data_IF_879204743267
#
_entry.id   IF_879204743267
#
_cell.length_a   1.000
_cell.length_b   1.000
_cell.length_c   1.000
_cell.angle_alpha   90.00
_cell.angle_beta   90.00
_cell.angle_gamma   90.00
#
_symmetry.space_group_name_H-M   'P 1'
#
loop_
_entity.id
_entity.type
_entity.pdbx_description
1 polymer ?
#
# COMPACT_ATOMS: atom_id res chain seq x y z
N UNK A 1 13.62 8.11 18.53
CA UNK A 1 11.45 7.96 18.73
C UNK A 1 10.87 7.67 19.82
N UNK A 2 10.21 8.37 20.24
CA UNK A 2 8.99 7.62 21.35
C UNK A 2 7.93 6.59 20.90
N UNK A 3 8.50 5.11 21.50
CA UNK A 3 7.60 4.20 22.12
C UNK A 3 6.04 4.19 21.64
N UNK A 4 5.20 3.36 20.73
CA UNK A 4 4.27 3.15 20.63
C UNK A 4 3.92 2.38 22.26
N UNK A 5 2.91 2.77 22.26
CA UNK A 5 2.15 1.80 23.53
C UNK A 5 0.92 1.62 23.40
N UNK A 6 0.22 2.06 22.58
CA UNK A 6 -1.45 2.09 22.24
C UNK A 6 -1.87 1.04 20.86
N UNK A 7 -2.56 0.44 21.39
CA UNK A 7 -3.33 -0.28 19.47
C UNK A 7 -3.87 0.68 19.43
N UNK A 8 -4.09 0.67 17.69
CA UNK A 8 -5.56 1.61 17.32
C UNK A 8 -6.07 0.52 15.61
N UNK A 9 -7.30 0.68 15.82
CA UNK A 9 -7.62 0.34 14.68
C UNK A 9 -8.27 1.39 13.54
N UNK A 10 -8.74 1.25 12.26
CA UNK A 10 -9.19 2.54 11.80
C UNK A 10 -9.81 2.16 10.72
N UNK A 11 -11.10 3.24 10.30
CA UNK A 11 -11.37 3.21 9.39
C UNK A 11 -11.29 4.35 7.97
N UNK A 12 -10.66 4.38 6.81
CA UNK A 12 -10.44 5.06 5.75
C UNK A 12 -11.51 4.91 4.88
N UNK A 13 -12.54 6.57 4.55
CA UNK A 13 -13.26 6.38 3.93
C UNK A 13 -12.51 7.70 2.59
N UNK A 14 -12.86 7.01 1.53
CA UNK A 14 -12.38 7.88 0.23
C UNK A 14 -12.91 7.47 -0.79
N UNK A 15 -12.99 8.55 -1.52
CA UNK A 15 -13.88 8.62 -2.83
C UNK A 15 -13.35 8.66 -4.33
N UNK A 16 -13.92 8.15 -5.31
CA UNK A 16 -13.66 8.12 -6.85
C UNK A 16 -14.56 9.09 -7.41
N UNK A 17 -14.58 10.43 -8.33
CA UNK A 17 -15.15 10.78 -9.07
C UNK A 17 -14.40 10.47 -10.48
N UNK A 18 -15.44 10.34 -11.67
CA UNK A 18 -14.69 9.39 -13.23
C UNK A 18 -13.35 9.54 -13.56
N UNK A 19 -13.03 8.78 -12.33
CA UNK A 19 -11.42 7.91 -12.44
C UNK A 19 -11.59 6.52 -12.02
N UNK A 20 -10.11 6.30 -12.49
CA UNK A 20 -9.99 4.49 -12.00
C UNK A 20 -9.21 4.33 -10.80
N UNK A 21 -9.76 4.12 -9.49
CA UNK A 21 -9.05 4.09 -8.39
C UNK A 21 -7.90 2.99 -8.78
N UNK A 22 -7.80 2.23 -9.20
CA UNK A 22 -6.89 1.41 -9.16
C UNK A 22 -7.60 0.02 -10.71
N UNK A 23 -6.54 0.56 -11.42
CA UNK A 23 -6.53 -0.74 -12.46
C UNK A 23 -6.28 -1.89 -12.44
N UNK A 24 -6.67 -2.89 -13.16
CA UNK A 24 -6.26 -4.38 -13.37
C UNK A 24 -5.29 -4.88 -14.23
N UNK A 25 -4.04 -4.43 -14.36
CA UNK A 25 -3.27 -4.85 -15.13
C UNK A 25 -3.91 -5.91 -16.34
N UNK A 26 -4.20 -7.32 -15.97
CA UNK A 26 -4.38 -8.39 -16.38
C UNK A 26 -5.88 -8.40 -16.94
N UNK A 27 -6.62 -7.47 -16.82
CA UNK A 27 -8.08 -6.83 -17.68
C UNK A 27 -7.60 -5.35 -17.90
N UNK A 28 -6.91 -5.69 -18.71
CA UNK A 28 -6.43 -4.06 -19.43
C UNK A 28 -6.59 -2.46 -19.16
N UNK A 29 -6.79 -2.61 -17.57
CA UNK A 29 -6.50 -1.42 -16.82
C UNK A 29 -7.69 -1.34 -16.71
N UNK A 30 -8.71 -1.95 -16.65
CA UNK A 30 -10.25 -1.76 -15.85
C UNK A 30 -9.95 -1.33 -14.52
N UNK A 31 -10.91 -0.98 -14.01
CA UNK A 31 -11.16 -0.65 -12.70
C UNK A 31 -11.82 -2.03 -12.04
N UNK A 32 -10.70 -2.04 -10.91
CA UNK A 32 -11.04 -3.64 -10.28
C UNK A 32 -12.96 -3.47 -9.08
N UNK A 33 -13.47 -4.55 -10.00
CA UNK A 33 -14.81 -4.99 -9.28
C UNK A 33 -14.69 -5.90 -9.00
N UNK A 34 -15.58 -6.28 -7.89
CA UNK A 34 -15.85 -7.74 -7.75
C UNK A 34 -17.31 -8.68 -8.31
N UNK A 35 -16.62 -9.35 -9.54
CA UNK A 35 -17.90 -9.77 -10.31
C UNK A 35 -18.95 -10.26 -9.77
N UNK A 36 -19.29 -11.20 -8.80
CA UNK A 36 -20.38 -11.43 -7.65
C UNK A 36 -21.36 -10.57 -7.34
N UNK A 37 -20.84 -9.21 -6.85
CA UNK A 37 -21.50 -8.20 -5.87
C UNK A 37 -21.62 -6.79 -6.49
N UNK A 38 -20.81 -6.76 -7.75
CA UNK A 38 -20.64 -5.25 -8.52
C UNK A 38 -19.77 -4.49 -7.44
N UNK A 39 -19.09 -4.70 -6.57
CA UNK A 39 -18.27 -3.72 -5.71
C UNK A 39 -17.29 -3.43 -6.02
N UNK A 40 -16.57 -2.24 -5.86
CA UNK A 40 -15.23 -1.81 -6.51
C UNK A 40 -14.23 -2.08 -5.68
N UNK A 41 -13.16 -1.99 -5.89
CA UNK A 41 -11.98 -3.09 -5.17
C UNK A 41 -10.89 -1.97 -5.54
N UNK A 42 -10.04 -1.61 -4.37
CA UNK A 42 -8.86 -1.21 -4.32
C UNK A 42 -7.98 -1.93 -3.29
N UNK A 43 -6.66 -2.42 -3.72
CA UNK A 43 -6.11 -2.97 -3.44
C UNK A 43 -5.19 -2.27 -2.11
N UNK A 44 -4.77 -2.69 -0.90
CA UNK A 44 -4.14 -2.77 0.40
C UNK A 44 -2.63 -1.86 -0.36
N UNK A 45 -2.37 -2.70 -1.58
CA UNK A 45 -1.15 -2.51 -2.24
C UNK A 45 -0.96 -0.91 -2.56
N UNK A 46 -2.27 -0.78 -3.63
CA UNK A 46 -2.06 0.53 -4.06
C UNK A 46 -2.47 1.36 -2.87
N UNK A 47 -2.77 1.24 -1.99
CA UNK A 47 -2.93 2.23 -1.17
C UNK A 47 -1.80 2.62 -0.45
N UNK A 48 -1.44 1.21 0.10
CA UNK A 48 0.16 1.17 0.46
C UNK A 48 1.58 2.08 -0.06
N UNK A 49 1.17 2.37 -1.58
CA UNK A 49 2.05 2.77 -3.09
C UNK A 49 1.67 4.55 -2.76
N UNK A 50 0.28 4.62 -2.47
CA UNK A 50 0.52 6.63 -2.40
C UNK A 50 0.89 6.97 -0.97
N UNK A 51 0.82 6.20 0.34
CA UNK A 51 1.21 6.64 1.71
C UNK A 51 3.16 6.75 1.43
N UNK A 52 3.24 5.36 0.63
CA UNK A 52 4.95 5.65 0.06
C UNK A 52 5.20 7.04 -0.65
N UNK A 53 4.39 7.42 -1.82
CA UNK A 53 4.83 8.19 -2.44
C UNK A 53 4.92 9.37 -2.05
N UNK A 54 3.84 9.61 -1.28
CA UNK A 54 3.14 10.83 -0.71
C UNK A 54 4.96 10.95 0.54
N UNK A 55 5.04 10.23 1.34
CA UNK A 55 6.49 10.26 2.16
C UNK A 55 7.82 10.91 1.43
N UNK A 56 7.93 10.06 0.24
CA UNK A 56 8.73 10.24 -0.66
C UNK A 56 8.64 11.93 -1.01
N UNK A 57 7.53 12.28 -1.49
CA UNK A 57 7.20 13.97 -1.26
C UNK A 57 7.87 14.83 -0.69
N UNK A 58 7.38 14.71 0.75
CA UNK A 58 7.45 15.35 1.43
C UNK A 58 9.20 15.60 2.38
N UNK A 59 9.77 14.60 2.29
CA UNK A 59 10.90 13.85 2.57
C UNK A 59 11.96 13.75 1.95
N UNK A 60 11.92 13.62 0.48
CA UNK A 60 13.04 13.59 -0.48
C UNK A 60 14.11 12.63 -0.46
N UNK A 61 13.51 11.61 0.53
CA UNK A 61 14.49 10.60 0.47
C UNK A 61 15.61 10.65 2.20
N UNK A 62 15.23 11.56 2.76
CA UNK A 62 15.97 11.94 4.24
C UNK A 62 15.83 10.89 4.73
N UNK A 63 17.27 10.50 5.36
CA UNK A 63 17.60 9.26 6.20
C UNK A 63 16.84 9.03 7.18
N UNK A 64 16.37 7.64 7.35
CA UNK A 64 14.83 7.28 8.43
C UNK A 64 13.69 7.80 7.73
N UNK A 65 13.37 8.10 6.59
CA UNK A 65 12.39 8.46 5.53
C UNK A 65 12.04 8.02 4.73
N UNK A 66 13.09 7.07 4.01
CA UNK A 66 13.51 6.94 2.12
C UNK A 66 12.52 5.91 2.26
N UNK A 67 12.37 5.23 0.89
CA UNK A 67 11.42 4.61 0.92
C UNK A 67 12.03 3.52 -0.16
N UNK A 68 12.08 1.95 0.45
CA UNK A 68 12.46 0.56 0.07
C UNK A 68 11.87 0.46 -1.13
N UNK A 69 10.64 0.13 -1.35
CA UNK A 69 10.10 0.08 -2.41
C UNK A 69 8.81 1.14 -3.38
N UNK A 70 10.17 1.59 -4.01
CA UNK A 70 10.02 2.86 -4.69
C UNK A 70 9.65 2.47 -6.39
N UNK A 71 9.40 4.27 -6.89
CA UNK A 71 9.53 3.60 -8.12
C UNK A 71 10.91 3.96 -9.28
N UNK A 72 11.10 2.63 -9.92
CA UNK A 72 12.41 2.33 -10.19
C UNK A 72 13.36 1.72 -9.57
N UNK A 73 12.81 1.63 -8.59
CA UNK A 73 14.16 0.85 -7.40
C UNK A 73 14.18 -0.34 -7.82
N UNK A 74 16.42 -0.30 -7.25
CA UNK A 74 17.07 -1.41 -7.73
C UNK A 74 17.05 -2.01 -6.07
N UNK A 75 16.13 -3.21 -5.77
CA UNK A 75 16.04 -3.61 -4.52
C UNK A 75 17.91 -4.48 -3.82
N UNK A 76 18.26 -4.90 -5.10
CA UNK A 76 19.65 -5.68 -4.72
C UNK A 76 20.76 -4.28 -4.04
N UNK A 77 20.81 -3.17 -4.82
CA UNK A 77 21.59 -2.08 -4.75
C UNK A 77 21.63 -1.63 -3.37
N UNK A 78 20.03 -1.26 -2.74
CA UNK A 78 19.57 -0.85 -1.37
C UNK A 78 20.17 -1.83 -0.84
N UNK A 79 19.74 -2.82 -0.83
CA UNK A 79 20.51 -4.21 0.10
C UNK A 79 22.34 -3.87 0.18
N UNK A 80 23.17 -4.13 -0.81
CA UNK A 80 24.23 -3.79 -0.75
C UNK A 80 24.74 -2.50 -0.25
N UNK A 81 23.88 -1.30 -0.30
CA UNK A 81 24.29 -0.44 0.42
C UNK A 81 24.14 -0.38 2.19
N UNK A 82 22.85 -1.13 2.28
CA UNK A 82 22.88 -1.41 3.82
C UNK A 82 24.41 -2.13 4.77
N UNK A 83 24.79 -3.35 3.77
CA UNK A 83 25.25 -4.12 3.78
C UNK A 83 26.90 -2.99 4.37
N UNK A 84 26.91 -2.50 3.17
CA UNK A 84 28.05 -1.34 3.17
C UNK A 84 28.28 -0.28 4.08
N UNK A 85 27.02 0.08 4.99
CA UNK A 85 27.20 0.92 5.91
C UNK A 85 27.23 0.57 6.99
N UNK A 86 27.06 -0.89 6.98
CA UNK A 86 27.49 -1.33 8.49
C UNK A 86 29.33 -1.99 8.10
N UNK A 87 29.86 -2.21 7.36
CA UNK A 87 31.24 -2.36 7.20
C UNK A 87 30.72 -4.18 7.17
N UNK A 88 29.87 -4.33 6.68
CA UNK A 88 29.64 -6.21 5.83
C UNK A 88 29.64 -5.93 4.83
N UNK A 89 30.34 -7.15 4.39
CA UNK A 89 30.36 -7.67 2.75
C UNK A 89 29.18 -8.64 2.40
N UNK A 90 27.92 -7.87 1.42
CA UNK A 90 27.35 -8.77 1.13
C UNK A 90 27.81 -9.84 0.12
N UNK A 91 27.64 -11.01 0.17
CA UNK A 91 28.08 -12.50 -0.62
C UNK A 91 27.82 -11.78 -2.33
N UNK A 92 29.36 -11.84 -2.77
CA UNK A 92 29.34 -11.53 -3.94
C UNK A 92 28.42 -12.67 -4.99
N UNK A 93 27.46 -12.13 -5.81
CA UNK A 93 27.03 -13.07 -6.80
C UNK A 93 27.77 -14.11 -7.59
N UNK A 94 27.88 -15.21 -7.39
CA UNK A 94 28.85 -16.30 -7.87
C UNK A 94 29.84 -17.28 -7.64
N UNK A 95 29.41 -17.70 -5.92
CA UNK A 95 29.92 -18.87 -5.44
C UNK A 95 28.96 -20.01 -5.47
N UNK A 96 28.86 -20.27 -6.83
CA UNK A 96 28.02 -21.13 -7.07
C UNK A 96 28.90 -22.61 -6.37
N UNK A 97 28.66 -23.43 -5.59
CA UNK A 97 28.80 -24.93 -5.15
C UNK A 97 29.09 -25.52 -6.65
N UNK A 98 30.25 -25.72 -7.48
CA UNK A 98 30.44 -26.39 -8.53
C UNK A 98 29.16 -27.57 -8.86
N UNK A 99 28.76 -27.74 -10.22
CA UNK A 99 27.87 -28.86 -10.45
C UNK A 99 29.06 -30.33 -10.28
N UNK A 100 27.98 -31.00 -9.38
CA UNK A 100 28.82 -32.23 -9.37
C UNK A 100 27.61 -32.86 -10.32
N UNK A 101 27.80 -33.30 -11.54
CA UNK A 101 27.46 -34.29 -12.36
C UNK A 101 27.35 -36.03 -12.08
N UNK A 102 26.55 -36.70 -12.59
CA UNK A 102 25.16 -36.94 -12.78
C UNK A 102 23.86 -37.99 -12.10
N UNK A 103 22.90 -38.04 -12.09
CA UNK A 103 21.79 -39.10 -11.78
C UNK A 103 22.37 -40.17 -10.64
N UNK A 104 21.36 -39.82 -9.59
CA UNK A 104 20.70 -41.09 -8.58
C UNK A 104 19.29 -40.86 -8.44
N UNK A 105 18.03 -41.45 -8.72
CA UNK A 105 17.04 -41.03 -8.16
C UNK A 105 17.08 -41.56 -6.34
N UNK A 106 16.28 -40.52 -5.84
CA UNK A 106 16.42 -40.48 -4.15
C UNK A 106 15.32 -39.16 -3.86
N UNK A 107 14.34 -39.61 -3.31
CA UNK A 107 13.16 -38.99 -3.04
C UNK A 107 13.50 -38.76 -1.07
N UNK A 108 14.23 -37.52 -1.10
CA UNK A 108 14.96 -37.04 0.14
C UNK A 108 14.58 -35.52 0.72
N UNK A 109 13.87 -35.28 1.55
CA UNK A 109 13.74 -34.17 1.82
C UNK A 109 15.20 -33.25 2.34
N UNK A 110 15.32 -32.43 1.67
CA UNK A 110 16.38 -31.32 1.69
C UNK A 110 16.20 -30.90 3.21
N UNK A 111 17.08 -31.71 4.66
CA UNK A 111 17.34 -31.32 5.74
C UNK A 111 17.95 -29.26 5.31
N UNK A 112 17.54 -28.49 5.90
CA UNK A 112 17.94 -27.35 5.37
C UNK A 112 19.07 -27.36 6.99
N UNK A 113 20.28 -27.44 6.42
CA UNK A 113 21.36 -27.32 7.06
C UNK A 113 21.36 -26.22 8.23
N UNK A 114 21.67 -26.08 9.62
CA UNK A 114 20.93 -24.66 9.95
C UNK A 114 22.48 -23.98 10.57
N UNK A 115 21.75 -22.25 10.10
CA UNK A 115 22.97 -20.87 9.60
C UNK A 115 23.49 -21.52 10.98
N UNK A 116 24.76 -20.94 10.21
CA UNK A 116 25.77 -20.29 11.12
C UNK A 116 25.21 -19.28 12.59
N UNK A 117 25.49 -19.35 13.75
CA UNK A 117 25.11 -18.17 14.41
C UNK A 117 25.41 -16.88 14.02
N UNK A 118 26.70 -16.49 13.15
CA UNK A 118 27.33 -15.66 12.80
C UNK A 118 26.22 -15.01 11.42
N UNK A 119 25.89 -15.50 11.33
CA UNK A 119 25.34 -15.22 9.61
C UNK A 119 23.96 -15.02 10.12
N UNK A 120 23.07 -15.52 11.21
CA UNK A 120 21.79 -15.26 11.81
C UNK A 120 21.63 -13.91 12.31
N UNK A 121 23.38 -13.36 13.01
CA UNK A 121 23.15 -12.23 13.48
C UNK A 121 23.64 -11.03 12.61
N UNK A 122 24.31 -11.20 11.44
CA UNK A 122 24.40 -10.29 10.28
C UNK A 122 22.94 -9.68 9.77
N UNK A 123 22.21 -11.05 9.13
CA UNK A 123 20.94 -10.89 8.86
C UNK A 123 20.06 -10.24 9.99
N UNK A 124 20.19 -10.31 11.30
CA UNK A 124 19.84 -8.94 11.98
C UNK A 124 19.45 -7.63 11.91
N UNK A 125 21.47 -7.58 12.20
CA UNK A 125 22.11 -6.17 12.04
C UNK A 125 21.38 -5.20 10.57
N UNK A 126 21.67 -6.36 9.63
CA UNK A 126 20.80 -5.58 8.31
C UNK A 126 19.51 -5.17 8.25
N UNK A 127 18.42 -6.41 8.62
CA UNK A 127 16.94 -5.96 8.94
C UNK A 127 16.99 -4.58 9.64
N UNK A 128 18.02 -4.51 10.81
CA UNK A 128 17.33 -3.50 11.93
C UNK A 128 18.07 -2.03 10.93
N UNK A 129 18.90 -2.03 10.47
CA UNK A 129 19.37 -0.98 9.63
C UNK A 129 18.51 -0.68 8.35
N UNK A 130 17.85 -1.74 7.69
CA UNK A 130 16.68 -1.46 6.57
C UNK A 130 15.42 -0.93 7.58
N UNK A 131 15.07 -1.27 8.59
CA UNK A 131 14.31 -0.75 9.46
C UNK A 131 14.44 1.05 10.00
N UNK A 132 15.74 1.14 9.64
CA UNK A 132 15.60 2.52 10.49
C UNK A 132 15.79 3.41 9.58
N UNK A 133 16.38 3.11 8.51
CA UNK A 133 16.41 3.64 7.24
C UNK A 133 15.13 4.10 6.12
N UNK A 134 14.23 2.68 6.02
CA UNK A 134 12.89 2.95 5.05
C UNK A 134 11.63 3.06 5.89
N UNK A 135 11.06 4.35 6.01
CA UNK A 135 10.11 4.29 6.62
C UNK A 135 9.00 3.08 6.41
N UNK A 136 8.58 2.52 4.82
CA UNK A 136 8.02 1.58 4.76
C UNK A 136 8.05 0.33 4.55
N UNK A 137 9.64 0.24 5.20
CA UNK A 137 10.03 -1.42 5.71
C UNK A 137 9.83 -1.45 7.21
N UNK A 138 9.68 -0.64 7.83
CA UNK A 138 9.50 -0.17 9.37
C UNK A 138 7.88 -0.26 9.38
N UNK A 139 7.38 0.31 8.67
CA UNK A 139 5.94 0.29 8.68
C UNK A 139 5.01 -0.82 8.57
N UNK A 140 4.94 -1.15 7.38
CA UNK A 140 4.51 -1.93 6.20
C UNK A 140 4.52 -3.90 6.61
N UNK A 141 6.36 -3.83 6.67
CA UNK A 141 6.85 -4.87 6.27
C UNK A 141 7.36 -4.97 5.03
N UNK A 142 8.37 -6.10 4.97
CA UNK A 142 9.05 -6.27 3.75
C UNK A 142 9.45 -8.16 3.48
N UNK A 143 9.44 -8.47 2.50
CA UNK A 143 10.26 -9.85 2.79
C UNK A 143 11.25 -9.21 1.51
N UNK A 144 12.85 -9.40 2.60
CA UNK A 144 14.51 -9.01 1.92
C UNK A 144 15.25 -10.12 1.75
N UNK A 145 14.87 -11.19 1.69
CA UNK A 145 15.65 -12.54 1.32
C UNK A 145 16.02 -12.20 -0.08
N UNK A 146 16.96 -11.36 -0.21
CA UNK A 146 17.78 -12.08 -2.00
C UNK A 146 18.73 -12.66 -1.36
N UNK A 147 19.20 -13.96 -2.38
CA UNK A 147 20.31 -14.66 -2.51
C UNK A 147 21.65 -13.93 -1.99
N UNK A 148 22.13 -12.75 -2.69
CA UNK A 148 23.15 -12.19 -2.69
C UNK A 148 23.50 -11.14 -0.89
N UNK A 149 22.63 -10.72 -0.54
CA UNK A 149 22.49 -9.49 0.47
C UNK A 149 20.87 -9.92 1.34
N UNK A 150 20.57 -11.22 1.78
CA UNK A 150 19.85 -11.12 2.63
C UNK A 150 19.50 -10.50 3.91
N UNK A 151 18.70 -9.36 3.76
CA UNK A 151 17.95 -8.90 5.54
C UNK A 151 16.81 -9.16 6.11
N UNK A 152 16.66 -10.56 5.83
CA UNK A 152 15.24 -11.47 6.16
C UNK A 152 14.23 -11.03 5.84
N UNK A 153 13.14 -10.96 6.80
CA UNK A 153 12.26 -10.57 6.52
C UNK A 153 11.47 -9.80 7.97
N UNK A 154 10.47 -8.64 7.96
CA UNK A 154 9.70 -7.55 8.58
C UNK A 154 8.45 -7.90 8.70
N UNK A 155 8.13 -7.89 9.76
CA UNK A 155 6.35 -7.97 9.55
C UNK A 155 5.90 -6.61 10.13
N UNK A 156 5.59 -5.41 9.34
CA UNK A 156 5.34 -4.11 9.68
C UNK A 156 4.14 -4.19 10.72
N UNK A 157 4.07 -3.19 11.66
CA UNK A 157 3.00 -2.71 12.69
C UNK A 157 1.73 -2.36 12.13
N UNK A 158 1.83 -1.77 11.03
CA UNK A 158 0.72 -1.06 10.08
C UNK A 158 0.53 -2.70 8.82
N UNK A 159 -1.07 -2.80 8.71
CA UNK A 159 -1.72 -3.84 8.19
C UNK A 159 -2.89 -2.51 7.83
N UNK A 160 -3.27 -2.82 6.33
CA UNK A 160 -4.56 -2.57 5.55
C UNK A 160 -5.32 -3.45 4.76
N UNK A 161 -6.80 -3.18 5.02
CA UNK A 161 -6.89 -4.23 3.97
C UNK A 161 -7.59 -3.70 2.30
N UNK A 162 -8.38 -4.36 2.43
CA UNK A 162 -8.57 -4.22 0.35
C UNK A 162 -10.12 -2.92 1.09
N UNK A 163 -9.53 -1.52 -0.09
CA UNK A 163 -10.91 -1.48 0.13
C UNK A 163 -11.76 -1.53 -0.86
N UNK A 164 -13.15 -1.18 -0.30
CA UNK A 164 -14.10 -1.59 -0.99
C UNK A 164 -15.23 -0.81 -0.92
N UNK A 165 -16.05 -0.67 -2.38
CA UNK A 165 -17.14 0.53 -2.50
C UNK A 165 -18.19 0.28 -1.60
N UNK A 166 -19.15 1.43 -0.97
CA UNK A 166 -20.27 0.89 -0.47
C UNK A 166 -21.48 0.39 -1.09
N UNK A 167 -21.25 1.10 -2.13
CA UNK A 167 -22.30 0.75 -3.55
C UNK A 167 -22.17 0.07 -4.19
N UNK A 168 -22.64 -1.00 -5.00
CA UNK A 168 -21.47 -1.16 -6.72
C UNK A 168 -21.59 -0.18 -7.40
N UNK A 169 -20.43 -0.61 -8.06
CA UNK A 169 -19.76 0.68 -9.14
C UNK A 169 -20.31 0.35 -10.50
N UNK A 170 -20.49 1.20 -11.84
CA UNK A 170 -20.37 0.83 -13.01
C UNK A 170 -19.02 1.29 -13.68
N UNK A 171 -18.44 1.06 -14.22
CA UNK A 171 -17.89 1.33 -15.38
C UNK A 171 -17.86 1.80 -16.33
N UNK A 172 -17.73 3.51 -16.96
CA UNK A 172 -18.12 3.94 -18.15
C UNK A 172 -16.43 3.86 -19.12
N UNK A 173 -17.20 3.17 -19.94
CA UNK A 173 -15.61 3.52 -21.60
C UNK A 173 -16.07 4.34 -21.83
N UNK A 174 -14.96 5.43 -22.28
CA UNK A 174 -14.82 6.37 -23.04
C UNK A 174 -13.88 6.50 -24.02
N UNK A 175 -14.36 6.66 -25.28
CA UNK A 175 -13.55 6.71 -26.80
C UNK A 175 -12.18 8.12 -26.76
N UNK A 176 -10.95 7.94 -26.55
CA UNK A 176 -10.66 8.98 -26.46
C UNK A 176 -9.74 9.70 -28.08
N UNK A 177 -9.88 10.36 -28.37
CA UNK A 177 -8.73 10.75 -30.01
C UNK A 177 -7.69 11.84 -29.72
N UNK A 178 -6.29 11.26 -29.66
CA UNK A 178 -4.77 11.77 -29.89
C UNK A 178 -4.95 12.21 -31.25
N UNK A 179 -4.73 13.51 -31.24
CA UNK A 179 -4.85 14.87 -32.99
C UNK A 179 -3.27 14.40 -33.27
N UNK A 180 -2.90 13.87 -32.94
CA UNK A 180 -1.54 13.34 -33.32
C UNK A 180 -0.86 11.68 -33.53
N UNK A 181 -0.16 11.78 -34.33
CA UNK A 181 0.49 9.91 -34.19
C UNK A 181 1.67 10.47 -33.77
N UNK A 182 2.41 8.86 -33.55
CA UNK A 182 3.28 8.22 -32.89
C UNK A 182 4.57 8.77 -33.77
N UNK A 183 4.25 8.21 -35.24
CA UNK A 183 5.64 8.02 -36.38
C UNK A 183 5.41 8.61 -36.91
N UNK A 184 6.08 9.22 -38.33
CA UNK A 184 6.18 9.15 -39.75
C UNK A 184 5.02 8.32 -40.20
N UNK A 185 5.52 6.85 -39.94
CA UNK A 185 4.78 6.07 -40.66
C UNK A 185 3.42 6.28 -40.69
N UNK A 186 2.99 6.31 -39.37
CA UNK A 186 1.41 6.20 -39.05
C UNK A 186 0.73 7.49 -39.85
N UNK A 187 1.39 8.60 -40.21
CA UNK A 187 1.61 9.90 -40.31
C UNK A 187 0.72 9.90 -41.99
N UNK A 188 2.21 8.77 -42.33
CA UNK A 188 1.42 8.68 -43.99
C UNK A 188 0.78 7.68 -44.44
N UNK A 189 0.56 6.72 -43.75
CA UNK A 189 -0.54 5.75 -43.87
C UNK A 189 -2.18 6.49 -43.51
N UNK A 190 -2.17 7.20 -42.58
CA UNK A 190 -3.40 8.31 -42.51
C UNK A 190 -3.92 9.25 -43.04
N UNK A 191 -2.86 9.56 -44.34
CA UNK A 191 -3.05 10.61 -45.49
C UNK A 191 -3.27 11.72 -44.74
N UNK A 192 -2.81 12.30 -43.85
CA UNK A 192 -2.62 13.71 -43.22
C UNK A 192 -4.07 13.83 -42.34
N UNK A 193 -4.89 12.40 -42.11
CA UNK A 193 -5.54 12.73 -40.72
C UNK A 193 -4.95 12.86 -39.19
N UNK A 194 -3.96 12.24 -39.19
CA UNK A 194 -3.03 11.93 -37.68
C UNK A 194 -3.80 11.61 -36.34
N UNK A 195 -4.77 10.84 -36.39
CA UNK A 195 -5.41 10.58 -35.53
C UNK A 195 -5.43 9.43 -34.55
N UNK A 196 -5.14 9.28 -33.46
CA UNK A 196 -4.83 8.01 -32.75
C UNK A 196 -6.34 7.59 -31.51
N UNK A 197 -7.02 6.58 -31.94
CA UNK A 197 -8.01 6.35 -30.90
C UNK A 197 -7.18 5.44 -29.70
N UNK A 198 -7.40 5.92 -29.07
CA UNK A 198 -7.40 4.77 -27.01
C UNK A 198 -8.41 5.23 -26.51
N UNK A 199 -9.08 3.82 -25.03
CA UNK A 199 -10.17 3.76 -24.48
C UNK A 199 -9.87 4.43 -22.70
N UNK A 200 -10.60 5.11 -22.24
CA UNK A 200 -10.26 5.58 -21.24
C UNK A 200 -11.73 4.91 -20.10
N UNK A 201 -11.62 4.29 -19.17
CA UNK A 201 -12.86 3.22 -18.55
C UNK A 201 -12.59 4.04 -16.84
N UNK A 202 -13.48 4.93 -16.91
CA UNK A 202 -13.70 5.67 -15.51
C UNK A 202 -15.10 4.82 -14.81
N UNK A 203 -14.93 4.94 -13.35
CA UNK A 203 -16.25 4.68 -12.24
C UNK A 203 -16.30 5.99 -12.30
N UNK A 204 -17.87 6.52 -12.57
CA UNK A 204 -18.39 7.87 -12.51
C UNK A 204 -18.36 8.57 -11.26
N UNK A 205 -18.66 7.36 -10.23
CA UNK A 205 -18.39 7.66 -8.38
C UNK A 205 -18.64 6.40 -8.05
N UNK A 206 -17.60 6.48 -6.72
CA UNK A 206 -17.88 5.33 -5.77
C UNK A 206 -16.95 5.91 -4.30
N UNK A 207 -17.74 5.30 -3.34
CA UNK A 207 -17.23 5.67 -2.01
C UNK A 207 -16.93 4.74 -1.17
N UNK A 208 -15.27 4.45 -1.08
CA UNK A 208 -14.79 3.58 -0.53
C UNK A 208 -14.08 3.68 0.58
N UNK A 209 -14.67 2.24 1.47
CA UNK A 209 -14.07 1.92 2.83
C UNK A 209 -13.01 0.72 2.81
N UNK A 210 -12.16 1.08 3.71
CA UNK A 210 -10.74 0.34 3.78
C UNK A 210 -10.42 0.09 5.22
N UNK A 211 -9.69 -0.77 6.07
CA UNK A 211 -9.36 -0.94 7.35
C UNK A 211 -8.42 -0.93 7.34
N UNK A 212 -7.73 -0.53 8.76
CA UNK A 212 -6.48 -0.75 9.12
C UNK A 212 -5.88 -1.01 10.35
N UNK A 213 -5.02 -1.53 10.97
CA UNK A 213 -4.57 -1.96 12.30
C UNK A 213 -3.15 -1.48 12.22
N UNK A 214 -3.07 -0.86 13.73
CA UNK A 214 -1.41 -0.74 14.03
C UNK A 214 -1.25 -2.04 15.15
N UNK A 215 0.06 -2.60 15.53
CA UNK A 215 -0.13 -3.10 16.35
C UNK A 215 1.35 -2.29 16.98
N UNK A 216 1.34 -2.25 18.53
CA UNK A 216 2.38 -1.43 19.74
C UNK A 216 3.43 -2.46 19.41
N UNK A 217 3.49 -3.96 19.65
CA UNK A 217 3.88 -5.20 19.94
C UNK A 217 4.97 -5.40 18.70
N UNK A 218 4.18 -4.72 17.26
CA UNK A 218 5.35 -4.92 15.87
C UNK A 218 6.44 -3.47 15.49
N UNK A 219 5.26 -2.78 16.37
CA UNK A 219 6.59 -1.58 16.00
C UNK A 219 7.14 -1.16 16.92
N UNK A 220 7.16 -1.70 18.43
CA UNK A 220 8.74 -2.09 19.04
C UNK A 220 9.95 -3.21 18.05
N UNK A 221 9.26 -3.96 17.19
CA UNK A 221 10.35 -4.81 16.77
C UNK A 221 10.71 -4.29 15.94
N UNK A 222 10.28 -2.98 15.00
CA UNK A 222 10.70 -2.33 13.45
C UNK A 222 11.26 -1.25 13.75
N UNK A 223 11.13 -0.55 15.06
CA UNK A 223 11.43 0.83 15.84
C UNK A 223 10.77 1.76 14.87
N UNK A 224 9.40 2.02 14.79
CA UNK A 224 8.22 2.45 14.27
C UNK A 224 7.57 3.33 15.52
N UNK A 225 7.62 4.26 15.55
CA UNK A 225 7.34 5.60 17.07
C UNK A 225 5.83 6.15 16.82
N UNK A 226 5.70 7.13 17.67
CA UNK A 226 4.77 8.12 17.31
C UNK A 226 4.79 8.84 16.42
N UNK A 227 6.45 9.64 15.73
CA UNK A 227 6.52 10.45 15.00
C UNK A 227 5.81 9.56 13.47
N UNK A 228 6.65 8.18 13.39
CA UNK A 228 5.82 7.61 12.24
C UNK A 228 4.24 7.48 12.00
N UNK A 229 4.17 7.39 13.30
CA UNK A 229 2.00 7.01 13.31
C UNK A 229 1.54 8.43 12.75
N UNK A 230 2.33 9.67 13.57
CA UNK A 230 1.63 10.86 13.09
C UNK A 230 1.75 10.99 11.42
N UNK A 231 3.10 10.63 10.89
CA UNK A 231 2.94 10.84 9.65
C UNK A 231 2.36 9.96 8.58
N UNK A 232 2.31 8.68 9.14
CA UNK A 232 1.03 7.73 8.25
C UNK A 232 -0.31 8.43 8.51
N UNK A 233 -0.98 9.36 9.43
CA UNK A 233 -2.33 9.89 9.55
C UNK A 233 -2.20 10.69 8.31
N UNK A 234 -1.26 11.60 8.88
CA UNK A 234 -1.11 12.89 7.54
C UNK A 234 -0.86 12.56 6.08
N UNK A 235 -0.31 11.04 5.94
CA UNK A 235 0.26 10.45 4.89
C UNK A 235 -1.53 10.05 4.41
N UNK A 236 -2.55 8.99 5.36
CA UNK A 236 -3.75 8.38 4.50
C UNK A 236 -4.71 9.37 4.15
N UNK A 237 -4.69 11.00 5.31
CA UNK A 237 -5.16 12.01 4.54
C UNK A 237 -5.44 12.96 3.51
N UNK A 238 -3.49 12.77 2.90
CA UNK A 238 -3.57 14.02 1.85
C UNK A 238 -2.88 13.51 1.06
N UNK A 239 -2.93 11.64 0.57
CA UNK A 239 -2.26 11.50 -0.11
C UNK A 239 -2.92 10.90 -1.63
N UNK A 240 -3.97 11.70 -1.48
CA UNK A 240 -5.12 11.44 -2.65
C UNK A 240 -4.64 13.36 -3.21
N UNK A 241 -4.19 13.78 -2.93
CA UNK A 241 -4.20 15.30 -3.42
C UNK A 241 -2.98 15.40 -3.96
N UNK A 242 -1.71 14.89 -3.79
CA UNK A 242 -1.00 14.59 -4.53
C UNK A 242 -0.56 13.38 -5.68
N UNK A 243 -1.48 12.51 -5.62
CA UNK A 243 -1.58 11.44 -6.44
C UNK A 243 -2.04 11.71 -7.89
N UNK A 244 -2.05 12.78 -8.47
CA UNK A 244 -2.67 13.34 -9.44
C UNK A 244 -2.35 12.72 -10.77
N UNK A 245 -3.40 11.98 -11.97
CA UNK A 245 -3.20 11.78 -12.81
C UNK A 245 -4.31 11.91 -13.58
N UNK A 246 -4.49 11.54 -15.10
CA UNK A 246 -5.14 11.45 -16.12
C UNK A 246 -6.47 10.37 -16.19
N UNK A 247 -5.51 9.51 -15.14
CA UNK A 247 -6.56 8.06 -15.37
C UNK A 247 -7.53 8.20 -13.55
N UNK A 248 -6.70 8.84 -13.14
CA UNK A 248 -6.97 8.50 -11.65
C UNK A 248 -8.43 9.62 -11.33
N UNK A 249 -9.03 10.72 -12.08
CA UNK A 249 -10.20 11.43 -11.76
C UNK A 249 -9.64 12.26 -10.86
N UNK A 250 -10.52 13.05 -9.70
CA UNK A 250 -10.67 13.43 -8.80
C UNK A 250 -10.87 12.02 -7.70
N UNK A 251 -10.12 12.06 -6.69
CA UNK A 251 -10.05 11.04 -5.65
C UNK A 251 -9.45 11.82 -3.92
N UNK A 252 -10.50 11.53 -3.66
CA UNK A 252 -10.32 12.27 -2.13
C UNK A 252 -10.27 11.20 -0.53
N UNK A 253 -9.33 11.83 0.42
CA UNK A 253 -10.31 10.84 1.77
C UNK A 253 -10.78 11.64 2.04
N UNK A 254 -12.09 11.21 2.50
CA UNK A 254 -13.39 12.03 3.19
C UNK A 254 -13.17 11.55 4.34
N UNK A 255 -13.18 10.42 5.10
CA UNK A 255 -12.71 10.29 6.58
C UNK A 255 -12.21 9.29 7.08
N UNK A 256 -11.15 9.55 8.05
CA UNK A 256 -9.92 8.74 8.36
C UNK A 256 -10.95 8.82 10.10
N UNK A 257 -11.31 7.89 10.40
CA UNK A 257 -11.67 7.36 11.71
C UNK A 257 -10.72 6.67 12.52
N UNK A 258 -10.06 6.65 13.23
CA UNK A 258 -9.18 6.40 14.14
C UNK A 258 -9.42 5.76 15.70
N UNK A 259 -9.38 4.72 15.94
CA UNK A 259 -9.80 3.78 17.14
C UNK A 259 -8.85 3.79 18.23
N UNK A 260 -7.96 4.60 19.09
CA UNK A 260 -7.30 4.59 20.00
C UNK A 260 -7.56 3.56 21.13
N UNK A 261 -7.13 2.39 21.01
CA UNK A 261 -7.41 2.01 22.57
C UNK A 261 -6.08 2.21 23.80
N UNK A 262 -6.83 1.86 24.96
CA UNK A 262 -5.91 2.53 25.92
C UNK A 262 -4.95 1.58 26.56
N UNK A 263 -5.34 0.67 25.73
CA UNK A 263 -4.36 -0.78 25.66
C UNK A 263 -3.75 -1.31 24.70
N UNK A 264 -2.34 -2.23 24.83
CA UNK A 264 -1.51 -2.81 23.75
C UNK A 264 -2.20 -3.59 23.12
N UNK A 265 -2.72 -4.19 23.97
CA UNK A 265 -3.28 -5.45 22.75
C UNK A 265 -5.47 -4.85 22.86
N UNK A 266 -5.34 -3.98 23.03
CA UNK A 266 -6.99 -3.82 22.89
C UNK A 266 -8.21 -3.63 23.95
N UNK A 267 -9.03 -2.70 23.83
CA UNK A 267 -10.23 -2.76 24.82
C UNK A 267 -11.55 -3.46 23.99
N UNK A 268 -10.74 -3.70 22.44
CA UNK A 268 -12.08 -4.21 21.67
C UNK A 268 -12.05 -4.94 20.87
N UNK A 269 -13.04 -5.94 20.24
CA UNK A 269 -12.52 -6.77 18.45
C UNK A 269 -12.43 -5.44 17.71
N UNK A 270 -11.85 -5.79 16.87
CA UNK A 270 -11.87 -4.34 15.76
C UNK A 270 -13.40 -4.82 14.94
N UNK A 271 -14.14 -5.70 14.81
CA UNK A 271 -15.31 -5.77 13.96
C UNK A 271 -16.24 -4.48 14.67
N UNK A 272 -16.34 -4.73 16.08
CA UNK A 272 -17.41 -3.72 16.96
C UNK A 272 -17.50 -2.34 16.45
N UNK A 273 -15.70 -1.92 16.49
CA UNK A 273 -15.42 -0.54 16.24
C UNK A 273 -16.07 -0.32 14.69
N UNK A 274 -15.46 -1.19 13.59
CA UNK A 274 -15.65 -1.00 12.59
C UNK A 274 -17.53 -1.14 11.84
N UNK A 275 -17.91 -1.89 12.67
CA UNK A 275 -19.69 -1.90 12.69
C UNK A 275 -20.52 -0.60 13.33
N UNK A 276 -19.46 0.20 14.22
CA UNK A 276 -19.86 1.53 14.87
C UNK A 276 -19.89 2.85 13.58
N UNK A 277 -19.34 2.26 12.87
CA UNK A 277 -19.06 3.22 11.24
C UNK A 277 -20.15 3.09 10.72
N UNK A 278 -21.27 3.81 10.18
CA UNK A 278 -22.12 3.41 9.41
C UNK A 278 -22.06 4.74 8.35
N UNK A 279 -22.43 4.08 6.98
CA UNK A 279 -22.04 5.34 5.86
C UNK A 279 -23.15 4.48 4.90
N UNK A 280 -24.46 5.39 4.84
CA UNK A 280 -25.55 5.14 4.21
C UNK A 280 -25.90 5.90 3.33
N UNK A 281 -26.57 5.20 2.13
CA UNK A 281 -27.24 6.62 0.87
C UNK A 281 -28.35 7.31 1.85
N UNK A 282 -28.15 8.67 0.87
CA UNK A 282 -29.44 9.44 1.90
C UNK A 282 -31.08 9.18 0.77
N UNK A 283 -30.65 8.68 0.23
CA UNK A 283 -31.95 8.74 -1.33
C UNK A 283 -31.17 7.28 -1.64
N UNK A 284 -32.12 5.96 -1.31
CA UNK A 284 -31.28 4.89 -2.36
C UNK A 284 -32.05 4.53 -3.51
N UNK A 285 -32.90 5.19 -4.22
CA UNK A 285 -33.73 5.29 -5.59
C UNK A 285 -33.09 6.08 -6.49
N UNK A 286 -31.68 6.59 -6.27
CA UNK A 286 -30.43 7.27 -7.32
C UNK A 286 -29.58 6.70 -6.86
N UNK A 287 -28.20 5.97 -7.83
CA UNK A 287 -27.57 5.77 -7.59
C UNK A 287 -26.05 7.43 -7.32
N UNK A 288 -25.47 7.15 -6.15
CA UNK A 288 -24.60 8.36 -5.68
C UNK A 288 -23.59 8.85 -6.38
N UNK A 289 -23.71 10.31 -6.75
CA UNK A 289 -22.93 10.89 -7.79
C UNK A 289 -21.33 12.06 -6.93
N UNK A 290 -22.17 11.97 -5.25
CA UNK A 290 -20.94 12.83 -4.36
C UNK A 290 -20.98 11.91 -3.29
N UNK A 291 -20.21 12.62 -2.40
CA UNK A 291 -19.74 12.05 -0.91
C UNK A 291 -21.46 12.80 0.07
N UNK A 292 -21.74 13.86 -0.74
CA UNK A 292 -22.92 14.35 0.63
C UNK A 292 -24.65 13.76 0.13
N UNK A 293 -24.00 12.59 -0.94
CA UNK A 293 -25.32 11.72 -0.98
C UNK A 293 -25.42 10.52 0.23
N UNK A 294 -24.16 10.59 0.70
CA UNK A 294 -24.52 9.91 2.08
C UNK A 294 -24.25 10.31 3.59
N UNK A 295 -25.26 9.63 4.45
CA UNK A 295 -24.97 10.20 5.76
C UNK A 295 -24.30 9.42 6.34
N UNK A 296 -23.26 9.61 7.10
CA UNK A 296 -21.75 9.11 7.68
C UNK A 296 -22.61 9.38 9.23
N UNK A 297 -22.53 8.77 10.12
CA UNK A 297 -22.63 8.41 11.41
C UNK A 297 -21.54 7.60 12.11
N UNK A 298 -21.38 7.77 13.38
CA UNK A 298 -20.30 6.68 14.61
C UNK A 298 -20.93 6.98 15.51
N UNK A 299 -21.47 5.65 15.92
CA UNK A 299 -22.32 5.09 17.51
C UNK A 299 -21.29 5.07 18.45
N UNK A 300 -21.95 4.33 19.39
CA UNK A 300 -21.01 4.29 20.71
C UNK A 300 -19.97 3.27 20.54
N UNK A 301 -18.87 3.48 21.34
CA UNK A 301 -17.41 2.69 21.34
C UNK A 301 -17.61 2.41 22.76
N UNK A 302 -16.76 0.72 22.95
CA UNK A 302 -16.80 0.22 24.29
C UNK A 302 -15.96 1.14 24.63
N UNK A 303 -15.78 1.44 26.33
CA UNK A 303 -15.22 1.54 27.52
C UNK A 303 -13.54 1.35 26.84
N UNK A 304 -12.74 2.49 27.07
CA UNK A 304 -11.14 2.27 26.85
C UNK A 304 -10.87 2.39 25.40
N UNK A 305 -11.63 2.77 24.59
CA UNK A 305 -11.74 3.00 23.34
C UNK A 305 -11.81 4.55 23.24
N UNK A 306 -11.14 5.68 22.46
CA UNK A 306 -11.15 6.53 22.22
C UNK A 306 -11.08 6.74 20.71
N UNK A 307 -12.36 7.69 20.19
CA UNK A 307 -12.71 8.26 18.71
C UNK A 307 -11.81 9.06 18.00
N UNK A 308 -11.10 9.40 17.02
CA UNK A 308 -10.59 10.17 16.63
C UNK A 308 -10.81 10.07 15.39
N UNK A 309 -11.10 11.61 14.68
CA UNK A 309 -11.56 11.71 13.25
C UNK A 309 -10.84 13.21 12.91
N UNK A 310 -9.86 12.49 11.60
CA UNK A 310 -8.89 12.73 11.19
C UNK A 310 -9.54 13.17 9.62
N UNK A 311 -9.02 14.31 8.86
CA UNK A 311 -9.94 14.37 7.69
C UNK A 311 -11.25 14.94 7.26
N UNK A 312 -11.31 15.90 6.76
CA UNK A 312 -12.82 16.63 7.08
C UNK A 312 -12.90 17.85 5.86
#
# INVERSE_FOLDING_TARGET
>A
MSELKNRYDFVLLFDVKDGNPNGDPDAGNLPRIDPETGHGLVTDVCLKRKVRNYVQLIHDGADGHDIYVKERGVLSSLHAEAYSRLGLKAQEPGAEAAPDSPKGEGKGKAEKKPRKSSEVEVVRKVRDEMCRRYFDVRTFGAVMSLKEANAGQVRGPVQLTFGRSLDPVVSAEHTITRMAVATQKEADNQGGDNRTMGRKTTVPYGLYRAHGFVSPSLAKQTGFGEGDLDLLWKALVEMFDHDRSAARGLMATRRLLVFRHASALGNAPAHKLFDAVSARRKDDSKPPRDFSDYALSVGSVPSGVEVMELGG
#
